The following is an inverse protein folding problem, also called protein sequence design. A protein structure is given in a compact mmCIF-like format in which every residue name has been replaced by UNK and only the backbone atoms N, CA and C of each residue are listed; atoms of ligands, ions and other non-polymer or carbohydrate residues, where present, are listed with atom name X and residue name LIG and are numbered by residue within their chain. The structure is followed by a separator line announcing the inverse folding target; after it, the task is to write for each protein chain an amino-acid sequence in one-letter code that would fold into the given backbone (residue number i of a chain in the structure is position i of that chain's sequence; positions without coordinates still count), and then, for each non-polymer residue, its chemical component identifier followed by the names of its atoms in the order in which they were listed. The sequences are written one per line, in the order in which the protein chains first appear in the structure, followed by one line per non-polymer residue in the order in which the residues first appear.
data_IF_360239547392
#
_entry.id   IF_360239547392
#
_cell.length_a   1.000
_cell.length_b   1.000
_cell.length_c   1.000
_cell.angle_alpha   90.00
_cell.angle_beta   90.00
_cell.angle_gamma   90.00
#
_symmetry.space_group_name_H-M   'P 1'
#
loop_
_entity.id
_entity.type
_entity.pdbx_description
1 polymer ?
#
# COMPACT_ATOMS: atom_id res chain seq x y z
N UNK A 1 -0.88 16.45 12.66
CA UNK A 1 -1.07 15.93 13.73
C UNK A 1 -0.44 13.78 13.80
N UNK A 2 0.03 13.38 14.40
CA UNK A 2 0.51 12.29 13.92
C UNK A 2 -0.37 11.23 13.77
N UNK A 3 -0.40 10.35 12.89
CA UNK A 3 -1.34 9.14 12.60
C UNK A 3 -2.64 9.17 12.34
N UNK A 4 -2.99 10.28 11.48
CA UNK A 4 -4.30 11.05 11.52
C UNK A 4 -5.14 9.41 11.63
N UNK A 5 -6.62 9.47 11.77
CA UNK A 5 -8.00 9.12 11.04
C UNK A 5 -8.22 9.06 9.74
N UNK A 6 -9.16 8.76 8.87
CA UNK A 6 -9.89 8.96 8.03
C UNK A 6 -10.21 10.10 8.01
N UNK A 7 -10.88 11.06 7.58
CA UNK A 7 -11.88 12.09 7.40
C UNK A 7 -12.79 11.67 6.65
N UNK A 8 -14.63 12.48 7.47
CA UNK A 8 -15.58 12.12 6.53
C UNK A 8 -15.55 12.07 5.13
N UNK A 9 -14.96 12.98 4.33
CA UNK A 9 -14.73 12.94 3.51
C UNK A 9 -14.15 11.45 2.66
N UNK A 10 -12.84 10.86 3.27
CA UNK A 10 -11.95 10.25 3.16
C UNK A 10 -13.00 8.79 3.12
N UNK A 11 -13.81 8.40 4.75
CA UNK A 11 -14.84 7.71 4.62
C UNK A 11 -15.75 7.47 3.50
N UNK A 12 -16.15 8.34 3.15
CA UNK A 12 -17.30 8.61 1.87
C UNK A 12 -16.55 8.09 0.41
N UNK A 13 -15.54 8.28 0.15
CA UNK A 13 -14.35 7.66 -0.48
C UNK A 13 -14.65 6.08 -0.52
N UNK A 14 -14.45 6.05 0.87
CA UNK A 14 -14.60 4.26 0.86
C UNK A 14 -15.47 3.53 0.57
N UNK A 15 -17.23 4.14 1.12
CA UNK A 15 -17.96 3.84 0.91
C UNK A 15 -18.52 3.57 -0.43
N UNK A 16 -17.77 4.58 -1.41
CA UNK A 16 -18.13 4.29 -3.31
C UNK A 16 -16.91 3.55 -3.55
N UNK A 17 -15.92 3.44 -3.10
CA UNK A 17 -15.23 2.10 -3.24
C UNK A 17 -16.22 0.44 -2.87
N UNK A 18 -16.58 0.67 -1.97
CA UNK A 18 -17.01 -0.56 -1.43
C UNK A 18 -18.71 -0.22 -2.44
N UNK A 19 -19.05 0.34 -2.89
CA UNK A 19 -20.10 -0.15 -3.71
C UNK A 19 -19.91 -0.36 -5.29
N UNK A 20 -18.44 0.09 -5.60
CA UNK A 20 -18.49 0.58 -7.27
C UNK A 20 -16.94 -0.99 -7.63
N UNK A 21 -16.24 -1.92 -6.34
CA UNK A 21 -15.21 -2.60 -6.55
C UNK A 21 -16.12 -3.66 -7.20
N UNK A 22 -15.37 -4.29 -8.34
CA UNK A 22 -16.51 -5.30 -9.38
C UNK A 22 -15.60 -6.41 -8.88
N UNK A 23 -14.95 -6.86 -8.01
CA UNK A 23 -14.07 -7.64 -8.08
C UNK A 23 -14.07 -8.68 -6.09
N UNK A 24 -14.76 -8.30 -5.14
CA UNK A 24 -14.77 -8.43 -3.91
C UNK A 24 -14.84 -9.99 -3.61
N UNK A 25 -15.71 -10.83 -4.64
CA UNK A 25 -15.82 -11.73 -4.23
C UNK A 25 -14.43 -12.82 -4.15
N UNK A 26 -13.38 -12.12 -5.35
CA UNK A 26 -12.44 -12.70 -5.61
C UNK A 26 -11.37 -12.95 -4.68
N UNK A 27 -11.18 -11.82 -4.18
CA UNK A 27 -10.15 -11.14 -2.46
C UNK A 27 -9.97 -12.25 -1.56
N UNK A 28 -9.17 -12.82 -1.43
CA UNK A 28 -8.35 -14.24 -1.08
C UNK A 28 -7.53 -13.76 0.21
N UNK A 29 -7.34 -12.38 0.38
CA UNK A 29 -6.25 -11.53 1.50
C UNK A 29 -6.69 -10.05 1.43
N UNK A 30 -6.36 -9.79 2.64
CA UNK A 30 -6.27 -7.86 2.99
C UNK A 30 -5.00 -7.65 3.37
N UNK A 31 -4.38 -6.86 3.02
CA UNK A 31 -3.14 -6.37 3.75
C UNK A 31 -3.10 -4.80 3.79
N UNK A 32 -2.56 -4.14 4.87
CA UNK A 32 -2.62 -2.90 4.83
C UNK A 32 -1.20 -2.07 5.18
N UNK A 33 -0.84 -0.66 4.96
CA UNK A 33 0.00 -0.49 6.35
C UNK A 33 -0.62 -0.17 7.64
N UNK A 34 0.14 -0.48 8.50
CA UNK A 34 -0.45 -0.07 9.44
C UNK A 34 -0.61 1.35 10.30
N UNK A 35 -0.81 2.33 9.39
CA UNK A 35 -0.85 3.45 9.44
C UNK A 35 -2.88 3.22 10.05
N UNK A 36 -3.24 4.01 10.66
CA UNK A 36 -4.65 4.08 11.15
C UNK A 36 -5.72 4.34 10.02
N UNK A 37 -5.40 5.41 9.31
CA UNK A 37 -5.80 5.37 7.89
C UNK A 37 -5.95 4.19 6.73
N UNK A 38 -4.89 3.24 6.65
CA UNK A 38 -5.08 2.86 5.88
C UNK A 38 -5.92 1.14 6.03
N UNK A 39 -5.78 1.09 7.79
CA UNK A 39 -6.37 -0.15 8.10
C UNK A 39 -7.98 0.40 7.93
N UNK A 40 -8.30 1.51 8.13
CA UNK A 40 -9.46 2.14 8.45
C UNK A 40 -10.15 2.03 6.61
N UNK A 41 -9.60 2.19 5.97
CA UNK A 41 -9.48 2.07 4.40
C UNK A 41 -9.92 0.84 4.39
N UNK A 42 -8.86 -0.18 4.51
CA UNK A 42 -9.55 -1.47 4.10
C UNK A 42 -10.74 -2.11 4.64
N UNK A 43 -10.78 -1.97 5.83
CA UNK A 43 -11.94 -2.02 6.65
C UNK A 43 -13.63 -1.91 6.27
N UNK A 44 -13.43 -0.22 5.88
CA UNK A 44 -14.44 0.05 4.92
C UNK A 44 -15.21 0.08 3.47
N UNK A 45 -13.93 -0.26 3.23
CA UNK A 45 -14.16 -0.52 1.68
C UNK A 45 -14.22 -1.89 0.91
N UNK A 46 -14.14 -2.81 1.94
CA UNK A 46 -13.89 -4.36 2.03
C UNK A 46 -15.17 -5.09 3.28
N UNK A 47 -16.08 -4.14 3.94
CA UNK A 47 -16.86 -4.78 4.94
C UNK A 47 -17.45 -6.53 4.62
N UNK A 48 -17.23 -6.48 3.44
CA UNK A 48 -17.69 -8.15 3.31
C UNK A 48 -17.04 -9.46 3.24
N UNK A 49 -15.48 -8.83 3.29
CA UNK A 49 -14.20 -9.37 3.29
C UNK A 49 -14.51 -10.05 4.76
N UNK A 50 -14.34 -8.72 5.99
CA UNK A 50 -14.21 -9.34 7.34
C UNK A 50 -14.72 -9.54 8.44
N UNK A 51 -16.26 -9.77 7.56
CA UNK A 51 -17.53 -10.33 8.19
C UNK A 51 -17.47 -11.30 7.86
N UNK A 52 -18.68 -12.57 8.53
CA UNK A 52 -19.10 -13.72 7.86
C UNK A 52 -19.81 -13.65 6.68
N UNK A 53 -19.44 -14.55 5.83
CA UNK A 53 -18.81 -15.84 5.95
C UNK A 53 -17.10 -15.88 5.88
N UNK A 54 -16.83 -14.75 5.00
CA UNK A 54 -15.05 -14.93 4.87
C UNK A 54 -14.25 -14.64 6.29
N UNK A 55 -14.56 -13.85 7.00
CA UNK A 55 -13.71 -13.28 8.18
C UNK A 55 -12.45 -13.23 8.03
N UNK A 56 -12.01 -12.43 6.79
CA UNK A 56 -10.56 -12.30 6.52
C UNK A 56 -10.17 -11.46 7.81
N UNK A 57 -8.80 -11.29 7.99
CA UNK A 57 -8.00 -10.62 8.73
C UNK A 57 -7.36 -9.69 7.92
N UNK A 58 -7.07 -8.75 8.02
CA UNK A 58 -6.11 -7.53 7.78
C UNK A 58 -4.96 -7.73 7.91
N UNK A 59 -3.94 -8.26 7.54
CA UNK A 59 -2.50 -7.96 7.65
C UNK A 59 -1.86 -7.02 8.02
N UNK A 60 -1.52 -6.09 8.78
CA UNK A 60 -0.63 -5.28 9.01
C UNK A 60 0.83 -5.52 8.68
N UNK A 61 1.22 -4.64 7.74
CA UNK A 61 2.48 -5.22 6.85
C UNK A 61 3.31 -3.32 6.99
N UNK A 62 4.24 -3.47 7.92
CA UNK A 62 5.15 -2.24 8.24
C UNK A 62 5.80 -1.40 7.29
N UNK A 63 6.35 -2.23 6.04
CA UNK A 63 6.89 -2.49 4.98
C UNK A 63 6.05 -1.48 3.62
N UNK A 64 4.73 -0.97 3.94
CA UNK A 64 3.63 -0.80 3.27
C UNK A 64 2.97 0.78 3.40
N UNK A 65 4.03 1.22 4.35
CA UNK A 65 4.39 2.76 5.69
C UNK A 65 4.72 3.43 4.51
N UNK A 66 3.61 4.98 4.73
CA UNK A 66 4.26 6.21 3.92
C UNK A 66 5.95 6.41 4.10
N UNK A 67 5.81 7.47 2.52
CA UNK A 67 7.33 7.26 2.22
C UNK A 67 8.28 8.66 3.45
N UNK A 68 7.33 9.62 3.61
CA UNK A 68 7.71 10.65 4.94
C UNK A 68 7.78 10.70 5.58
N UNK A 69 8.64 10.81 6.53
CA UNK A 69 8.85 11.23 8.48
C UNK A 69 7.92 12.75 8.51
N UNK A 70 6.51 13.21 7.86
CA UNK A 70 5.89 13.94 8.61
C UNK A 70 5.42 13.26 9.73
N UNK A 71 5.06 13.73 10.94
CA UNK A 71 4.07 13.36 11.59
C UNK A 71 2.99 13.16 10.98
N UNK A 72 2.59 13.40 10.79
CA UNK A 72 0.99 12.41 9.72
C UNK A 72 1.06 11.22 9.22
N UNK A 73 2.57 10.77 8.81
CA UNK A 73 2.85 9.33 8.17
C UNK A 73 3.81 8.76 9.09
N UNK A 74 3.63 9.11 10.03
CA UNK A 74 4.67 8.33 11.21
C UNK A 74 3.54 8.02 11.94
N UNK A 75 3.33 6.49 12.05
CA UNK A 75 2.45 5.52 12.55
C UNK A 75 2.67 5.76 14.40
N UNK A 76 1.13 5.16 14.37
CA UNK A 76 1.18 4.98 16.38
C UNK A 76 1.95 3.60 17.02
N UNK A 77 2.21 2.93 18.25
CA UNK A 77 2.88 2.46 18.92
C UNK A 77 1.93 1.13 18.90
N UNK A 78 2.60 0.26 18.83
CA UNK A 78 1.94 -1.47 18.96
C UNK A 78 0.49 -1.34 19.52
N UNK A 79 0.73 -1.08 21.34
CA UNK A 79 -0.01 -1.03 22.31
C UNK A 79 -1.31 0.49 21.53
N UNK A 80 -1.14 1.28 20.72
CA UNK A 80 -2.10 2.02 21.01
C UNK A 80 -3.03 1.74 19.19
N UNK A 81 -2.17 0.82 18.68
CA UNK A 81 -2.85 0.63 17.67
C UNK A 81 -4.07 -0.75 17.82
N UNK A 82 -3.36 -1.87 18.97
CA UNK A 82 -4.20 -2.91 19.73
C UNK A 82 -5.24 -2.04 20.51
N UNK A 83 -5.33 -1.17 20.89
CA UNK A 83 -6.40 -0.52 22.17
C UNK A 83 -7.71 -0.40 20.81
N UNK A 84 -7.04 0.31 20.04
CA UNK A 84 -8.05 1.19 18.70
C UNK A 84 -8.64 -0.13 17.66
N UNK A 85 -8.03 -1.09 17.39
CA UNK A 85 -8.59 -2.05 16.25
C UNK A 85 -8.70 -3.45 17.35
N UNK A 86 -7.88 -4.24 18.41
CA UNK A 86 -8.71 -5.00 19.31
C UNK A 86 -9.67 -4.84 19.92
N UNK A 87 -10.45 -3.96 19.80
CA UNK A 87 -11.87 -3.78 20.28
C UNK A 87 -12.92 -3.24 19.97
N UNK A 88 -14.26 -3.19 20.43
CA UNK A 88 -15.22 -2.99 19.88
C UNK A 88 -15.46 -3.50 18.37
N UNK A 89 -16.12 -2.57 17.53
CA UNK A 89 -16.29 -3.44 15.78
C UNK A 89 -15.25 -3.70 15.14
N UNK A 90 -14.50 -3.82 15.53
CA UNK A 90 -12.85 -4.14 15.29
C UNK A 90 -12.29 -5.07 15.47
N UNK A 91 -12.52 -5.63 16.71
CA UNK A 91 -12.01 -6.84 17.51
C UNK A 91 -11.93 -8.05 16.79
N UNK A 92 -10.82 -8.59 16.09
CA UNK A 92 -10.75 -9.55 15.25
C UNK A 92 -10.49 -9.82 13.78
N UNK A 93 -10.36 -8.48 13.65
CA UNK A 93 -10.20 -8.16 11.95
C UNK A 93 -9.23 -7.75 11.72
N UNK A 94 -8.56 -7.09 12.25
CA UNK A 94 -6.78 -7.06 12.26
C UNK A 94 -5.58 -7.41 12.75
N UNK A 95 -4.80 -7.69 11.80
CA UNK A 95 -3.68 -9.16 12.42
C UNK A 95 -2.90 -7.85 12.57
N UNK A 96 -1.60 -7.56 14.02
CA UNK A 96 -0.96 -6.60 14.12
C UNK A 96 0.04 -7.23 14.64
N UNK A 97 0.10 -8.62 14.14
CA UNK A 97 1.07 -9.58 14.64
C UNK A 97 2.80 -9.19 14.16
N UNK A 98 2.71 -8.59 12.66
CA UNK A 98 4.20 -8.23 12.27
C UNK A 98 4.44 -6.52 12.49
N UNK A 99 3.77 -5.70 13.32
CA UNK A 99 3.39 -4.41 13.94
C UNK A 99 4.75 -4.67 15.64
N UNK A 100 6.05 -4.63 15.68
CA UNK A 100 6.76 -4.51 15.91
C UNK A 100 7.31 -3.09 16.77
N UNK A 101 7.81 -3.16 18.09
CA UNK A 101 8.18 -1.84 18.74
C UNK A 101 9.09 -1.05 17.49
N UNK A 102 8.91 0.12 17.79
CA UNK A 102 9.94 0.42 16.45
C UNK A 102 9.67 0.51 15.07
N UNK A 103 8.61 -0.61 14.71
CA UNK A 103 8.42 -0.17 13.61
C UNK A 103 7.60 1.27 12.58
N UNK A 104 7.50 2.26 13.67
CA UNK A 104 6.95 4.11 13.38
C UNK A 104 8.24 4.94 13.46
N UNK A 105 9.57 4.52 13.94
CA UNK A 105 10.51 5.29 14.34
C UNK A 105 11.31 5.37 12.88
N UNK A 106 10.91 6.48 12.10
CA UNK A 106 11.51 7.33 10.60
C UNK A 106 12.63 7.86 11.03
N UNK A 107 14.08 7.66 11.37
CA UNK A 107 14.96 7.90 11.53
C UNK A 107 15.80 7.28 10.41
N UNK A 108 17.12 7.68 10.16
CA UNK A 108 18.25 7.74 8.92
C UNK A 108 18.93 6.32 9.85
N UNK A 109 18.90 5.91 11.30
CA UNK A 109 18.97 4.92 11.50
C UNK A 109 18.34 3.37 11.24
N UNK A 110 17.29 3.31 11.44
CA UNK A 110 16.19 2.33 11.12
C UNK A 110 15.32 2.30 9.37
N UNK A 111 15.21 0.70 9.24
CA UNK A 111 14.75 0.78 7.71
C UNK A 111 13.66 1.81 7.52
N UNK A 112 12.63 2.30 8.16
CA UNK A 112 11.70 3.05 8.04
C UNK A 112 11.76 4.50 7.75
N UNK A 113 13.19 5.05 7.58
CA UNK A 113 13.60 6.23 7.10
C UNK A 113 13.13 6.91 5.67
N UNK A 114 12.56 7.96 5.35
CA UNK A 114 12.10 8.65 4.64
C UNK A 114 13.65 8.42 3.01
N UNK A 115 14.64 7.77 3.41
CA UNK A 115 15.57 8.05 2.06
C UNK A 115 15.10 7.05 0.94
N UNK A 116 15.10 7.51 -0.18
CA UNK A 116 14.82 6.72 -1.27
C UNK A 116 15.51 5.35 -1.35
N UNK A 117 16.45 4.68 -0.65
CA UNK A 117 17.17 3.60 -0.85
C UNK A 117 16.30 2.80 0.24
N UNK A 118 16.00 3.20 1.52
CA UNK A 118 14.99 2.22 2.34
C UNK A 118 13.43 2.34 2.07
N UNK A 119 13.43 3.49 1.46
CA UNK A 119 12.19 3.48 1.15
C UNK A 119 11.96 2.29 -0.13
N UNK A 120 13.09 2.28 -1.15
CA UNK A 120 12.87 0.98 -2.25
C UNK A 120 13.26 -0.35 -1.65
N UNK A 121 13.95 -0.45 -0.74
CA UNK A 121 14.14 -1.90 0.13
C UNK A 121 12.69 -2.43 0.76
N UNK A 122 12.20 -1.44 1.09
CA UNK A 122 10.68 -1.43 1.74
C UNK A 122 10.01 -1.93 0.61
N UNK A 123 10.05 -1.74 -0.74
CA UNK A 123 8.99 -2.33 -2.06
C UNK A 123 9.40 -3.70 -1.97
N UNK A 124 10.76 -3.96 -2.08
CA UNK A 124 11.35 -5.35 -2.44
C UNK A 124 10.63 -6.26 -0.78
N UNK A 125 11.03 -6.19 -0.27
CA UNK A 125 10.57 -6.45 1.18
C UNK A 125 8.77 -7.07 0.83
N UNK A 126 7.73 -5.92 0.49
CA UNK A 126 6.70 -5.93 0.72
C UNK A 126 6.89 -7.03 -0.51
N UNK A 127 7.03 -6.75 -1.89
CA UNK A 127 6.43 -7.91 -3.14
C UNK A 127 7.01 -9.17 -2.28
N UNK A 128 8.66 -9.34 -1.74
CA UNK A 128 8.14 -10.48 -1.51
C UNK A 128 7.33 -11.20 -0.91
N UNK A 129 6.90 -10.33 0.42
CA UNK A 129 5.81 -10.74 1.44
C UNK A 129 5.18 -11.01 0.89
N UNK A 130 4.23 -10.61 0.22
CA UNK A 130 2.66 -10.54 -0.85
C UNK A 130 3.18 -12.21 -2.11
N UNK A 131 4.17 -11.89 -2.57
CA UNK A 131 4.59 -13.24 -3.54
C UNK A 131 4.46 -14.75 -2.67
N UNK A 132 5.05 -14.71 -1.26
CA UNK A 132 5.10 -15.61 -0.59
C UNK A 132 3.58 -16.15 -0.07
N UNK A 133 2.64 -15.14 0.35
CA UNK A 133 1.63 -15.24 0.97
C UNK A 133 0.53 -15.39 -0.43
N UNK A 134 0.61 -15.36 -1.88
CA UNK A 134 -0.13 -15.81 -2.42
C UNK A 134 0.51 -17.55 -3.29
N UNK A 135 1.50 -17.44 -2.73
CA UNK A 135 2.06 -18.84 -3.13
C UNK A 135 1.66 -19.66 -2.15
N UNK A 136 1.69 -19.13 -1.12
CA UNK A 136 1.30 -20.42 -0.07
C UNK A 136 -0.44 -20.72 0.05
N UNK A 137 -1.10 -19.75 -0.79
CA UNK A 137 -2.48 -19.91 -0.89
C UNK A 137 -2.75 -21.04 -2.08
N UNK A 138 -1.85 -20.44 -2.85
CA UNK A 138 -2.11 -21.54 -3.93
C UNK A 138 -1.51 -22.97 -4.06
N UNK A 139 -0.40 -23.13 -3.65
CA UNK A 139 0.19 -24.02 -2.98
C UNK A 139 -0.81 -25.27 -2.06
N UNK A 140 -1.76 -24.58 -1.02
CA UNK A 140 -2.92 -25.13 -0.43
C UNK A 140 -4.09 -25.32 -0.79
N UNK A 141 -4.54 -24.49 -2.00
CA UNK A 141 -5.53 -24.45 -2.67
C UNK A 141 -5.82 -24.55 -3.88
N UNK A 142 -5.38 -24.81 -4.65
CA UNK A 142 -5.13 -24.79 -6.16
C UNK A 142 -5.72 -23.76 -6.59
N UNK A 143 -5.79 -22.70 -5.73
CA UNK A 143 -7.09 -21.60 -6.72
C UNK A 143 -5.98 -20.29 -6.53
N UNK A 144 -5.91 -19.36 -7.82
CA UNK A 144 -5.44 -18.61 -7.59
C UNK A 144 -5.55 -17.13 -6.08
N UNK A 145 -4.28 -16.82 -6.06
CA UNK A 145 -4.35 -15.83 -5.07
C UNK A 145 -5.02 -14.37 -5.65
N UNK A 146 -5.71 -13.81 -4.86
CA UNK A 146 -6.24 -12.00 -5.32
C UNK A 146 -5.84 -11.92 -3.63
N UNK A 147 -5.03 -10.45 -3.83
CA UNK A 147 -4.85 -9.59 -2.64
C UNK A 147 -5.20 -8.18 -2.84
N UNK A 148 -5.99 -7.85 -2.02
CA UNK A 148 -6.07 -6.56 -1.50
C UNK A 148 -5.23 -5.69 -0.99
N UNK A 149 -4.10 -4.92 -1.24
CA UNK A 149 -3.46 -4.07 -0.53
C UNK A 149 -3.61 -2.58 -1.05
N UNK A 150 -3.96 -1.98 0.94
CA UNK A 150 -4.18 -0.85 1.06
C UNK A 150 -2.51 -0.08 1.39
N UNK A 151 -2.28 1.22 0.58
CA UNK A 151 -1.38 1.70 0.89
C UNK A 151 -1.24 2.99 0.71
N UNK A 152 0.01 3.83 0.34
CA UNK A 152 -0.43 5.56 0.41
C UNK A 152 0.12 5.66 -1.00
N UNK A 153 0.04 6.83 -1.53
CA UNK A 153 0.42 7.18 -2.81
C UNK A 153 1.94 7.63 -2.90
N UNK A 154 2.82 7.88 -2.19
CA UNK A 154 4.00 8.15 -2.42
C UNK A 154 4.58 7.08 -2.62
N UNK A 155 4.41 5.92 -1.96
CA UNK A 155 4.34 4.14 -1.58
C UNK A 155 4.68 3.38 -2.64
N UNK A 156 3.33 3.98 -3.38
CA UNK A 156 2.47 2.90 -4.07
C UNK A 156 3.76 3.29 -5.78
N UNK A 157 4.61 4.34 -6.20
CA UNK A 157 5.44 4.33 -7.07
C UNK A 157 6.82 3.66 -7.01
N UNK A 158 6.72 3.31 -5.52
CA UNK A 158 8.45 2.09 -5.46
C UNK A 158 7.62 0.65 -5.64
N UNK A 159 6.42 0.50 -4.56
CA UNK A 159 5.70 -0.68 -4.97
C UNK A 159 5.91 -1.37 -6.46
N UNK A 160 5.51 -0.33 -7.09
CA UNK A 160 5.09 -0.59 -8.63
C UNK A 160 6.08 -0.43 -9.61
N UNK A 161 7.14 0.54 -9.62
CA UNK A 161 7.92 0.83 -9.91
C UNK A 161 7.42 1.60 -10.95
N UNK A 162 6.57 2.35 -10.99
CA UNK A 162 5.99 3.32 -11.83
C UNK A 162 5.71 4.43 -11.09
N UNK A 163 6.31 5.35 -12.33
CA UNK A 163 6.31 6.91 -11.52
C UNK A 163 5.46 8.01 -12.50
N UNK A 164 4.55 7.10 -13.50
CA UNK A 164 3.68 7.83 -14.14
C UNK A 164 2.88 8.83 -13.55
N UNK A 165 2.49 10.03 -13.89
CA UNK A 165 1.33 10.38 -12.84
C UNK A 165 1.89 11.45 -11.83
N UNK A 166 3.72 11.13 -11.43
CA UNK A 166 4.18 11.69 -10.63
C UNK A 166 4.09 13.34 -10.46
N UNK A 167 3.28 13.57 -9.57
CA UNK A 167 2.94 15.18 -9.42
C UNK A 167 3.95 15.79 -8.26
N UNK A 168 5.24 16.78 -8.60
CA UNK A 168 5.74 16.84 -6.96
C UNK A 168 5.04 18.00 -5.95
N UNK A 169 3.89 18.56 -6.44
CA UNK A 169 2.97 19.25 -5.40
C UNK A 169 2.17 18.35 -4.66
N UNK A 170 1.11 17.24 -5.47
CA UNK A 170 0.33 16.67 -4.80
C UNK A 170 1.36 14.89 -3.56
N UNK A 171 2.89 14.88 -4.49
CA UNK A 171 3.52 14.11 -3.88
C UNK A 171 3.25 12.58 -4.42
N UNK A 172 2.05 12.47 -5.36
CA UNK A 172 1.98 11.34 -6.07
C UNK A 172 0.97 11.29 -6.96
N UNK A 173 0.79 10.46 -8.50
CA UNK A 173 -0.15 10.49 -9.38
C UNK A 173 -1.37 9.53 -9.05
N UNK A 174 -1.44 9.27 -7.77
CA UNK A 174 -2.44 8.59 -7.19
C UNK A 174 -3.64 9.31 -6.82
N UNK A 175 -4.87 9.12 -7.04
CA UNK A 175 -6.07 9.54 -6.40
C UNK A 175 -6.62 8.69 -5.31
N UNK A 176 -6.97 9.67 -4.13
CA UNK A 176 -7.50 8.53 -2.80
C UNK A 176 -8.84 7.36 -3.44
N UNK A 177 -8.63 6.41 -2.91
CA UNK A 177 -9.43 5.08 -3.07
C UNK A 177 -9.37 5.09 -4.44
N UNK A 178 -8.35 5.45 -5.32
CA UNK A 178 -8.25 4.57 -6.82
C UNK A 178 -7.67 3.44 -6.56
N UNK A 179 -8.03 2.17 -7.19
CA UNK A 179 -7.42 0.76 -7.33
C UNK A 179 -6.78 0.50 -8.59
N UNK A 180 -5.67 -0.33 -8.76
CA UNK A 180 -5.41 -0.86 -10.15
C UNK A 180 -4.74 -2.27 -9.65
N UNK A 181 -4.81 -2.52 -10.62
CA UNK A 181 -4.81 -4.48 -10.68
C UNK A 181 -3.44 -4.77 -11.38
N UNK A 182 -2.70 -5.77 -10.35
CA UNK A 182 -1.22 -5.94 -11.00
C UNK A 182 -0.94 -7.66 -11.26
N UNK A 183 -0.08 -8.26 -11.26
CA UNK A 183 0.00 -9.53 -11.66
C UNK A 183 1.97 -9.61 -11.16
N UNK A 184 2.20 -10.64 -10.52
CA UNK A 184 3.90 -10.69 -10.36
C UNK A 184 4.45 -10.86 -11.85
N UNK A 185 5.82 -10.25 -12.24
CA UNK A 185 5.97 -10.34 -13.83
C UNK A 185 6.91 -12.07 -13.89
N UNK A 186 7.23 -12.39 -15.22
CA UNK A 186 7.91 -13.24 -15.02
C UNK A 186 9.57 -13.03 -15.62
N UNK A 187 9.78 -13.98 -15.54
CA UNK A 187 11.21 -14.09 -16.08
C UNK A 187 12.51 -13.31 -14.66
N UNK A 188 13.41 -12.51 -15.54
CA UNK A 188 14.09 -11.36 -14.77
C UNK A 188 12.93 -10.00 -13.89
N UNK A 189 11.44 -10.21 -13.96
CA UNK A 189 10.87 -9.55 -13.62
C UNK A 189 9.95 -10.24 -12.20
N UNK A 190 10.07 -11.67 -11.86
CA UNK A 190 9.55 -12.26 -11.27
C UNK A 190 8.86 -11.75 -10.05
N UNK A 191 10.04 -10.31 -9.65
CA UNK A 191 9.92 -9.92 -7.92
C UNK A 191 9.28 -8.44 -8.41
N UNK A 192 9.00 -8.19 -9.47
CA UNK A 192 8.40 -6.99 -9.90
C UNK A 192 6.45 -7.17 -9.80
N UNK A 193 5.89 -5.85 -10.37
CA UNK A 193 4.39 -6.02 -10.05
C UNK A 193 4.28 -5.29 -11.65
N UNK A 194 3.19 -5.78 -12.61
CA UNK A 194 3.03 -5.89 -13.67
C UNK A 194 1.59 -5.13 -13.90
N UNK A 195 1.30 -3.92 -14.34
CA UNK A 195 -0.12 -3.91 -14.44
C UNK A 195 -0.85 -4.13 -15.22
N UNK A 196 -2.05 -4.46 -14.98
CA UNK A 196 -3.12 -5.61 -15.68
C UNK A 196 -2.94 -4.78 -17.04
N UNK A 197 -3.40 -5.71 -18.22
CA UNK A 197 -3.90 -4.83 -19.40
C UNK A 197 -5.74 -3.87 -19.18
N UNK A 198 -6.19 -4.51 -18.60
CA UNK A 198 -7.41 -3.97 -17.92
C UNK A 198 -7.38 -2.55 -16.74
N UNK A 199 -6.78 -2.64 -16.26
CA UNK A 199 -6.47 -1.72 -14.98
C UNK A 199 -6.16 -0.41 -16.21
N UNK A 200 -4.48 -0.62 -16.94
CA UNK A 200 -4.21 0.75 -17.86
C UNK A 200 -5.25 0.72 -18.43
N UNK A 201 -5.88 0.26 -19.14
CA UNK A 201 -7.60 0.60 -20.15
C UNK A 201 -8.16 1.26 -19.40
N UNK A 202 -8.62 1.04 -17.92
CA UNK A 202 -9.81 1.65 -17.01
C UNK A 202 -9.13 3.44 -17.13
N UNK A 203 -7.72 3.36 -16.80
CA UNK A 203 -6.81 4.76 -16.45
C UNK A 203 -6.48 5.38 -17.57
N UNK A 204 -6.75 4.81 -18.38
CA UNK A 204 -6.36 5.11 -20.16
C UNK A 204 -6.64 6.39 -20.67
N UNK A 205 -6.18 7.80 -20.28
CA UNK A 205 -6.71 9.41 -20.21
C UNK A 205 -7.10 10.16 -19.04
N UNK A 206 -6.60 9.62 -17.71
CA UNK A 206 -6.22 10.09 -16.68
C UNK A 206 -4.75 10.01 -16.21
N UNK A 207 -4.02 9.73 -17.25
CA UNK A 207 -2.26 9.46 -17.00
C UNK A 207 -2.13 11.14 -17.20
N UNK A 208 -1.58 11.65 -16.30
CA UNK A 208 -0.64 12.51 -16.56
C UNK A 208 0.31 12.59 -16.64
N UNK A 209 1.66 13.12 -18.04
CA UNK A 209 2.92 12.65 -18.49
C UNK A 209 3.27 13.42 -17.46
N UNK A 210 4.55 13.38 -17.16
CA UNK A 210 6.27 13.74 -16.38
C UNK A 210 6.39 14.80 -17.40
N UNK A 211 6.36 16.39 -17.21
CA UNK A 211 7.03 17.16 -18.23
C UNK A 211 8.55 17.14 -18.51
N UNK A 212 8.75 17.57 -19.13
CA UNK A 212 10.38 17.39 -19.41
C UNK A 212 11.16 17.92 -18.59
N UNK A 213 11.01 19.29 -17.87
CA UNK A 213 11.15 19.73 -16.56
C UNK A 213 11.74 18.62 -15.35
N UNK A 214 9.60 17.74 -15.15
CA UNK A 214 10.14 16.76 -14.30
C UNK A 214 10.98 15.47 -14.34
N UNK A 215 10.86 15.37 -15.42
CA UNK A 215 11.66 14.27 -16.11
C UNK A 215 13.21 14.61 -16.14
N UNK A 216 13.96 15.72 -16.44
CA UNK A 216 15.35 16.06 -16.12
C UNK A 216 15.54 16.28 -14.85
N UNK A 217 14.76 16.55 -13.64
CA UNK A 217 14.87 16.98 -12.55
C UNK A 217 14.90 15.27 -11.41
N UNK A 218 13.84 14.67 -12.41
CA UNK A 218 13.93 13.36 -11.74
C UNK A 218 14.88 12.37 -12.30
N UNK A 219 15.66 12.47 -13.63
CA UNK A 219 17.08 12.15 -13.78
C UNK A 219 17.77 12.53 -12.65
N UNK A 220 18.13 13.82 -12.54
CA UNK A 220 19.00 14.55 -11.41
C UNK A 220 18.90 14.01 -10.39
N UNK A 221 17.96 13.81 -9.65
CA UNK A 221 17.72 13.16 -8.57
C UNK A 221 18.05 11.77 -8.03
N UNK A 222 17.56 10.54 -9.12
CA UNK A 222 17.48 9.69 -9.23
C UNK A 222 19.09 9.02 -10.02
N UNK A 223 19.96 9.82 -11.06
CA UNK A 223 20.88 10.12 -11.37
C UNK A 223 22.09 10.52 -11.02
N UNK A 224 22.19 11.62 -10.05
CA UNK A 224 22.86 12.29 -9.11
C UNK A 224 23.30 11.35 -7.64
N UNK A 225 22.05 10.38 -7.38
CA UNK A 225 22.52 8.96 -6.29
C UNK A 225 23.08 7.77 -7.22
N UNK A 226 23.71 8.16 -8.52
CA UNK A 226 23.62 6.62 -8.94
C UNK A 226 25.77 7.19 -9.60
N UNK A 227 25.91 8.56 -9.48
CA UNK A 227 27.04 9.00 -9.58
C UNK A 227 28.43 9.17 -8.50
N UNK A 228 27.68 8.85 -7.44
CA UNK A 228 28.35 9.00 -5.97
C UNK A 228 28.91 7.56 -5.70
N UNK A 229 28.99 6.65 -6.00
CA UNK A 229 30.33 4.97 -5.85
C UNK A 229 31.45 5.40 -6.25
#
# INVERSE_FOLDING_TARGET
MPDPLLTKHGESQCAALAASFPHTERITHLVASPLRRTILTALLSFPSLVEPPKSLKIVALPELQETSDSPCDTGSDPDVLEQYFGAAEWAGKVDLSLVKDGWNVKSPSTPWGPAPEKVEARAVVSRHFLHELGREYEERTGQDAHIAVVTHGGFLHFATEDWTGYNKVKGTGWENTEWRSFVFGEGEKKESLVETGESCKRRAGSEIPLTETEEREFNAVIGGQKELN
#
